data_IF_979630396971
#
_entry.id   IF_979630396971
#
_cell.length_a   1.000
_cell.length_b   1.000
_cell.length_c   1.000
_cell.angle_alpha   90.00
_cell.angle_beta   90.00
_cell.angle_gamma   90.00
#
_symmetry.space_group_name_H-M   'P 1'
#
loop_
_entity.id
_entity.type
_entity.pdbx_description
1 polymer ?
#
# COMPACT_ATOMS: atom_id res chain seq x y z
N UNK A 1 -4.41 14.61 6.57
CA UNK A 1 -4.51 13.47 5.94
C UNK A 1 -5.64 13.19 5.33
N UNK A 2 -6.07 12.33 4.21
CA UNK A 2 -7.03 11.72 4.02
C UNK A 2 -7.37 10.52 4.63
N UNK A 3 -8.36 10.41 5.34
CA UNK A 3 -9.31 9.25 6.38
C UNK A 3 -9.16 8.17 5.04
N UNK A 4 -8.74 6.97 5.34
CA UNK A 4 -8.54 5.55 5.18
C UNK A 4 -9.02 4.85 5.95
N UNK A 5 -10.15 4.20 5.38
CA UNK A 5 -10.63 3.15 6.55
C UNK A 5 -10.22 2.19 5.97
N UNK A 6 -10.16 0.78 7.36
CA UNK A 6 -9.21 -0.15 7.47
C UNK A 6 -9.74 -1.19 7.34
N UNK A 7 -10.65 -1.00 7.17
CA UNK A 7 -11.64 -2.17 5.92
C UNK A 7 -10.99 -2.50 4.32
N UNK A 8 -10.83 -0.89 3.88
CA UNK A 8 -10.18 -0.87 2.32
C UNK A 8 -9.11 -1.52 2.24
N UNK A 9 -8.59 -1.54 3.54
CA UNK A 9 -7.01 -1.69 3.09
C UNK A 9 -6.79 -3.85 3.59
N UNK A 10 -7.59 -4.26 4.43
CA UNK A 10 -7.99 -5.60 4.61
C UNK A 10 -8.65 -6.40 3.61
N UNK A 11 -9.12 -5.70 2.47
CA UNK A 11 -9.73 -6.64 1.53
C UNK A 11 -8.58 -6.98 0.62
N UNK A 12 -7.57 -6.20 0.84
CA UNK A 12 -6.71 -6.19 -0.14
C UNK A 12 -5.23 -6.65 0.36
N UNK A 13 -5.16 -7.11 1.49
CA UNK A 13 -4.16 -7.91 2.18
C UNK A 13 -4.57 -9.10 2.63
N UNK A 14 -5.68 -10.07 2.07
CA UNK A 14 -6.18 -10.98 2.63
C UNK A 14 -6.82 -11.13 4.27
N UNK A 15 -7.26 -9.97 4.86
CA UNK A 15 -8.07 -9.85 5.88
C UNK A 15 -6.69 -10.03 6.84
N UNK A 16 -5.87 -9.98 6.48
CA UNK A 16 -4.35 -10.06 7.57
C UNK A 16 -3.71 -8.73 7.91
N UNK A 17 -3.59 -8.10 9.36
CA UNK A 17 -3.53 -7.04 9.52
C UNK A 17 -1.83 -6.77 9.20
N UNK A 18 -1.04 -7.58 9.54
CA UNK A 18 0.58 -8.12 9.43
C UNK A 18 1.04 -8.25 7.83
N UNK A 19 0.50 -8.83 7.24
CA UNK A 19 0.50 -8.81 6.01
C UNK A 19 0.42 -7.55 4.87
N UNK A 20 -0.67 -6.58 5.59
CA UNK A 20 -1.19 -5.49 5.21
C UNK A 20 -0.03 -4.02 5.83
N UNK A 21 0.55 -4.32 6.81
CA UNK A 21 1.62 -3.34 7.41
C UNK A 21 3.02 -3.47 6.80
N UNK A 22 3.12 -4.75 6.56
CA UNK A 22 4.32 -5.58 5.46
C UNK A 22 4.19 -5.19 4.02
N UNK A 23 3.18 -5.37 3.48
CA UNK A 23 2.90 -5.13 2.02
C UNK A 23 2.82 -3.32 1.91
N UNK A 24 2.60 -2.40 2.88
CA UNK A 24 2.40 -0.97 2.78
C UNK A 24 3.92 -0.74 3.02
N UNK A 25 4.77 -1.01 4.17
CA UNK A 25 6.05 -0.61 4.06
C UNK A 25 6.73 -1.12 3.39
N UNK A 26 6.91 -2.09 2.38
CA UNK A 26 7.68 -2.70 1.43
C UNK A 26 7.61 -1.77 0.37
N UNK A 27 6.03 -1.37 -0.16
CA UNK A 27 6.01 -0.35 -1.00
C UNK A 27 6.46 1.14 -0.43
N UNK A 28 6.47 1.37 0.41
CA UNK A 28 6.80 3.12 0.98
C UNK A 28 8.27 3.04 0.71
N UNK A 29 9.24 2.01 0.73
CA UNK A 29 10.38 1.66 1.02
C UNK A 29 10.50 1.88 -0.98
N UNK A 30 9.86 1.13 -1.87
CA UNK A 30 9.98 1.48 -3.23
C UNK A 30 9.91 2.53 -3.57
N UNK A 31 8.87 3.50 -2.84
CA UNK A 31 8.38 5.41 -3.35
C UNK A 31 9.79 5.93 -3.04
N UNK A 32 10.53 5.24 -1.69
CA UNK A 32 11.23 6.06 -1.42
C UNK A 32 12.86 6.04 -1.76
N UNK A 33 12.92 5.14 -2.64
CA UNK A 33 13.76 4.42 -3.81
C UNK A 33 13.75 5.22 -4.90
N UNK A 34 12.11 6.12 -5.13
CA UNK A 34 11.85 6.94 -6.28
C UNK A 34 11.27 6.09 -7.04
N UNK A 35 10.70 4.96 -7.38
CA UNK A 35 9.80 4.32 -7.89
C UNK A 35 8.49 5.57 -7.93
N UNK A 36 7.89 5.94 -9.15
CA UNK A 36 6.71 6.43 -9.23
C UNK A 36 5.38 6.21 -8.78
N UNK A 37 4.43 6.82 -7.76
CA UNK A 37 3.68 5.91 -7.44
C UNK A 37 1.84 5.95 -8.50
N UNK A 38 1.79 5.49 -8.33
CA UNK A 38 0.47 4.78 -9.16
C UNK A 38 -0.81 5.28 -8.58
N UNK A 39 -0.53 6.23 -8.01
CA UNK A 39 -1.86 7.73 -7.43
C UNK A 39 -1.35 8.83 -7.65
N UNK A 40 -2.44 9.22 -8.47
CA UNK A 40 -2.03 11.14 -8.46
C UNK A 40 -1.94 11.60 -7.09
N UNK A 41 -0.49 12.11 -6.41
CA UNK A 41 -0.54 12.40 -5.10
C UNK A 41 0.29 13.33 -4.92
N UNK A 42 0.12 14.56 -4.13
CA UNK A 42 1.25 15.82 -4.03
C UNK A 42 2.45 15.16 -3.55
N UNK A 43 3.65 15.33 -4.52
CA UNK A 43 5.21 14.76 -3.89
C UNK A 43 5.14 15.05 -2.77
N UNK A 44 4.36 16.41 -1.90
CA UNK A 44 5.05 16.62 -0.30
C UNK A 44 4.67 15.30 0.15
N UNK A 45 4.01 14.57 0.25
CA UNK A 45 3.00 13.39 0.97
C UNK A 45 4.24 12.22 1.19
N UNK A 46 3.93 11.97 2.93
CA UNK A 46 4.68 11.10 2.80
C UNK A 46 4.95 9.55 2.40
N UNK A 47 5.61 9.30 1.22
CA UNK A 47 5.71 7.80 1.22
C UNK A 47 4.93 6.79 1.83
N UNK A 48 5.08 6.36 2.70
CA UNK A 48 4.08 5.52 3.55
C UNK A 48 2.51 5.81 3.64
N UNK A 49 1.91 7.08 3.68
CA UNK A 49 1.00 7.80 3.55
C UNK A 49 0.31 7.27 1.86
N UNK A 50 1.04 7.61 0.85
CA UNK A 50 0.86 7.16 -0.47
C UNK A 50 0.56 5.29 -0.87
N UNK A 51 1.41 5.07 -0.38
CA UNK A 51 1.68 3.39 -0.38
C UNK A 51 0.26 2.69 0.55
N UNK A 52 -0.34 3.33 1.74
CA UNK A 52 -2.00 3.32 2.08
C UNK A 52 -2.45 3.82 1.09
N UNK A 53 -2.79 4.57 0.54
CA UNK A 53 -3.56 5.16 -0.76
C UNK A 53 -3.50 3.75 -1.64
N UNK A 54 -2.10 3.30 -2.26
CA UNK A 54 -2.15 3.16 -3.41
C UNK A 54 -3.37 1.34 -3.48
N UNK A 55 -2.68 0.78 -1.90
CA UNK A 55 -3.11 -0.42 -1.35
C UNK A 55 -4.57 0.29 -1.18
N UNK A 56 -5.69 1.11 -0.80
CA UNK A 56 -6.72 1.37 -0.29
C UNK A 56 -7.45 1.50 -2.33
N UNK A 57 -6.66 2.14 -2.87
CA UNK A 57 -7.68 1.97 -4.11
C UNK A 57 -7.44 0.65 -5.00
N UNK A 58 -6.54 -0.50 -4.30
CA UNK A 58 -6.14 -1.60 -5.01
C UNK A 58 -5.54 -1.64 -6.23
N UNK A 59 -4.61 -0.72 -6.27
CA UNK A 59 -3.78 -0.58 -7.39
C UNK A 59 -2.27 -1.61 -6.70
N UNK A 60 -2.59 -1.85 -5.38
CA UNK A 60 -1.47 -2.80 -4.87
C UNK A 60 -2.20 -3.78 -3.95
N UNK A 61 -2.15 -5.00 -4.49
CA UNK A 61 -2.57 -6.07 -3.52
C UNK A 61 -1.86 -7.47 -3.03
N UNK A 62 -1.52 -7.97 -1.97
CA UNK A 62 -1.09 -8.98 -1.49
C UNK A 62 -1.33 -10.11 -2.82
N UNK A 63 -0.34 -10.62 -3.21
CA UNK A 63 -0.57 -11.70 -3.97
C UNK A 63 0.11 -13.07 -3.28
N UNK A 64 -0.79 -13.92 -3.10
CA UNK A 64 0.12 -15.47 -2.61
C UNK A 64 1.14 -16.01 -3.68
N UNK A 65 2.18 -16.13 -3.62
CA UNK A 65 3.09 -17.18 -4.50
C UNK A 65 2.54 -18.14 -4.09
N UNK A 66 2.27 -19.30 -4.96
CA UNK A 66 2.20 -20.85 -4.56
C UNK A 66 3.71 -21.15 -4.41
N UNK A 67 3.92 -21.62 -3.38
CA UNK A 67 5.06 -22.85 -3.63
C UNK A 67 4.90 -23.75 -4.57
N UNK A 68 5.50 -23.77 -5.29
CA UNK A 68 5.74 -25.18 -6.74
C UNK A 68 6.68 -26.40 -5.83
#
# INVERSE_FOLDING_TARGET
MPYIALENLLDHSTGSIYKMVILAAKRALEIAEGQPPLVEMNSSIKPSTIALHEISVGKIKYKKIKAQ
#
